data_IF_775060614564
#
_entry.id   IF_775060614564
#
_cell.length_a   1.000
_cell.length_b   1.000
_cell.length_c   1.000
_cell.angle_alpha   90.00
_cell.angle_beta   90.00
_cell.angle_gamma   90.00
#
_symmetry.space_group_name_H-M   'P 1'
#
loop_
_entity.id
_entity.type
_entity.pdbx_description
1 polymer ?
#
# COMPACT_ATOMS: atom_id res chain seq x y z
N UNK A 1 -8.30 20.32 -15.09
CA UNK A 1 -6.94 19.91 -14.88
C UNK A 1 -6.44 19.14 -15.33
N UNK A 2 -5.10 19.06 -15.50
CA UNK A 2 -4.12 17.75 -16.41
C UNK A 2 -3.26 17.64 -15.49
N UNK A 3 -3.49 16.09 -14.85
CA UNK A 3 -2.54 15.90 -13.60
C UNK A 3 -1.77 14.30 -14.14
N UNK A 4 -0.58 14.24 -13.78
CA UNK A 4 0.24 13.09 -13.83
C UNK A 4 0.53 12.57 -12.87
N UNK A 5 0.53 11.53 -12.73
CA UNK A 5 1.11 10.25 -11.51
C UNK A 5 2.33 9.76 -12.25
N UNK A 6 3.48 10.72 -11.04
CA UNK A 6 5.35 9.76 -11.56
C UNK A 6 5.32 8.18 -10.68
N UNK A 7 5.64 7.42 -11.06
CA UNK A 7 6.02 6.73 -9.83
C UNK A 7 7.29 5.61 -10.39
N UNK A 8 8.30 4.78 -9.89
CA UNK A 8 9.70 4.34 -10.49
C UNK A 8 9.22 3.44 -10.79
N UNK A 9 8.16 2.37 -10.29
CA UNK A 9 7.63 0.76 -10.40
C UNK A 9 6.23 0.92 -10.76
N UNK A 10 5.68 -0.11 -11.21
CA UNK A 10 4.51 -0.69 -11.09
C UNK A 10 4.36 -2.11 -10.83
N UNK A 11 5.31 -2.74 -10.13
CA UNK A 11 5.63 -4.04 -9.31
C UNK A 11 4.32 -3.83 -7.64
N UNK A 12 4.06 -4.71 -7.74
CA UNK A 12 3.05 -5.17 -6.33
C UNK A 12 3.69 -4.42 -5.02
N UNK A 13 2.89 -3.05 -4.40
CA UNK A 13 3.81 -2.51 -3.69
C UNK A 13 2.67 -1.60 -3.52
N UNK A 14 2.09 -1.10 -1.90
CA UNK A 14 1.34 0.15 -1.44
C UNK A 14 1.34 1.47 -1.99
N UNK A 15 2.67 2.22 -2.36
CA UNK A 15 2.73 3.23 -3.08
C UNK A 15 2.37 2.96 -5.06
N UNK A 16 2.71 2.30 -5.59
CA UNK A 16 2.67 1.62 -6.76
C UNK A 16 0.67 1.29 -7.12
N UNK A 17 0.26 0.63 -5.93
CA UNK A 17 -1.34 0.72 -6.17
C UNK A 17 -1.71 1.96 -5.83
N UNK A 18 -0.97 2.75 -4.87
CA UNK A 18 -2.03 4.38 -4.95
C UNK A 18 -1.88 5.34 -5.65
N UNK A 19 -0.26 5.39 -6.53
CA UNK A 19 -0.58 5.77 -7.92
C UNK A 19 -1.00 5.60 -9.01
N UNK A 20 -1.56 4.21 -9.39
CA UNK A 20 -2.83 3.47 -10.47
C UNK A 20 -4.05 4.05 -9.66
N UNK A 21 -3.87 4.18 -8.46
CA UNK A 21 -5.58 4.34 -8.12
C UNK A 21 -5.79 5.36 -8.53
N UNK A 22 -5.09 6.85 -8.09
CA UNK A 22 -5.02 8.03 -8.44
C UNK A 22 -5.35 8.17 -9.45
N UNK A 23 -4.36 7.28 -10.67
CA UNK A 23 -4.58 7.71 -12.15
C UNK A 23 -5.81 7.45 -12.86
N UNK A 24 -6.54 6.78 -11.99
CA UNK A 24 -7.88 5.47 -12.73
C UNK A 24 -8.84 6.47 -12.07
N UNK A 25 -8.76 6.42 -10.62
CA UNK A 25 -9.71 7.60 -10.15
C UNK A 25 -10.21 9.34 -10.88
N UNK A 26 -8.70 9.66 -10.65
CA UNK A 26 -9.06 11.22 -11.60
C UNK A 26 -9.46 11.22 -12.84
N UNK A 27 -9.27 10.03 -14.07
CA UNK A 27 -9.50 9.76 -14.74
C UNK A 27 -11.41 9.93 -15.29
N UNK A 28 -11.95 9.78 -14.30
CA UNK A 28 -13.45 9.91 -13.97
C UNK A 28 -13.67 11.61 -13.73
N UNK A 29 -12.44 11.86 -13.05
CA UNK A 29 -12.99 13.21 -12.35
C UNK A 29 -12.38 14.35 -13.18
N UNK A 30 -11.61 14.54 -14.07
CA UNK A 30 -10.84 15.37 -14.20
C UNK A 30 -10.53 15.49 -16.14
N UNK A 31 -10.21 16.70 -16.93
CA UNK A 31 -9.60 16.39 -17.96
C UNK A 31 -8.72 15.69 -18.68
N UNK A 32 -7.70 15.61 -18.35
CA UNK A 32 -6.67 14.58 -18.42
C UNK A 32 -5.77 13.96 -16.91
N UNK A 33 -5.85 12.49 -17.15
CA UNK A 33 -5.16 12.03 -16.20
C UNK A 33 -4.09 10.96 -16.90
N UNK A 34 -3.01 10.45 -16.37
CA UNK A 34 -1.94 10.25 -16.85
C UNK A 34 -1.38 9.32 -15.88
N UNK A 35 -0.94 8.41 -16.17
CA UNK A 35 0.76 7.66 -15.33
C UNK A 35 2.00 7.18 -16.05
N UNK A 36 2.81 7.72 -15.27
CA UNK A 36 4.09 7.70 -15.91
C UNK A 36 4.85 6.54 -15.29
N UNK A 37 5.50 5.44 -15.57
CA UNK A 37 6.54 4.95 -14.57
C UNK A 37 7.73 5.46 -14.88
N UNK A 38 8.53 4.82 -14.39
CA UNK A 38 9.83 5.73 -14.58
C UNK A 38 11.13 4.81 -15.10
N UNK A 39 10.75 3.48 -14.27
CA UNK A 39 12.33 2.29 -14.11
C UNK A 39 11.81 1.01 -14.42
N UNK A 40 10.47 0.32 -13.68
CA UNK A 40 10.02 -0.70 -14.16
C UNK A 40 8.73 -1.13 -14.19
N UNK A 41 7.78 -1.46 -15.40
CA UNK A 41 6.65 -2.37 -15.94
C UNK A 41 6.65 -3.13 -14.27
N UNK A 42 5.89 -3.52 -14.21
CA UNK A 42 4.94 -4.53 -13.06
C UNK A 42 3.60 -5.66 -13.14
N UNK A 43 2.85 -5.80 -12.39
CA UNK A 43 1.48 -6.85 -12.43
C UNK A 43 0.69 -5.82 -12.30
N UNK A 44 0.82 -4.56 -11.89
CA UNK A 44 -0.02 -3.75 -11.37
C UNK A 44 -0.42 -2.43 -12.77
N UNK A 45 0.34 -2.46 -13.76
CA UNK A 45 0.27 -2.12 -15.46
C UNK A 45 -1.33 -2.51 -15.55
N UNK A 46 -1.80 -3.79 -15.50
CA UNK A 46 -2.70 -4.09 -15.94
C UNK A 46 -4.21 -3.48 -15.08
N UNK A 47 -3.72 -3.55 -14.16
CA UNK A 47 -5.17 -2.39 -13.74
C UNK A 47 -5.00 -1.10 -14.05
N UNK A 48 -4.12 -0.48 -15.14
CA UNK A 48 -4.39 1.01 -15.51
C UNK A 48 -5.37 0.96 -16.09
N UNK A 49 -6.60 1.93 -15.83
CA UNK A 49 -7.73 2.13 -16.72
C UNK A 49 -6.80 2.33 -18.31
N UNK A 50 -8.15 2.07 -19.13
CA UNK A 50 -7.91 2.30 -20.59
C UNK A 50 -7.85 3.98 -20.77
N UNK A 51 -8.61 5.21 -20.00
CA UNK A 51 -8.97 6.04 -19.89
C UNK A 51 -7.67 7.01 -19.53
N UNK A 52 -6.38 6.42 -18.90
CA UNK A 52 -5.49 6.94 -18.36
C UNK A 52 -4.31 7.10 -19.61
N UNK A 53 -3.85 8.28 -19.74
CA UNK A 53 -2.82 7.84 -20.55
C UNK A 53 -1.30 7.18 -19.96
N UNK A 54 -1.43 6.19 -20.50
CA UNK A 54 0.09 6.00 -19.75
C UNK A 54 1.43 6.13 -20.62
N UNK A 55 2.32 5.88 -20.10
CA UNK A 55 4.00 6.16 -20.46
C UNK A 55 4.92 5.39 -19.54
N UNK A 56 5.47 4.80 -20.03
CA UNK A 56 6.41 3.91 -19.47
C UNK A 56 8.25 4.61 -20.09
N UNK A 57 8.88 5.22 -19.01
CA UNK A 57 10.40 5.89 -19.98
C UNK A 57 11.47 4.89 -19.32
N UNK A 58 11.40 3.71 -19.20
CA UNK A 58 12.89 2.63 -18.86
C UNK A 58 13.90 3.22 -19.24
N UNK A 59 13.85 3.99 -17.85
CA UNK A 59 15.07 5.10 -16.92
C UNK A 59 16.07 4.18 -16.40
N UNK A 60 17.35 4.20 -17.61
CA UNK A 60 18.18 3.21 -16.80
C UNK A 60 19.14 3.68 -15.79
N UNK A 61 19.13 5.04 -15.37
CA UNK A 61 20.40 5.56 -15.21
C UNK A 61 19.71 6.89 -13.92
N UNK A 62 20.14 7.61 -12.84
CA UNK A 62 19.94 8.50 -12.20
C UNK A 62 19.88 9.82 -12.93
N UNK A 63 20.41 9.97 -13.49
CA UNK A 63 20.45 11.00 -14.58
C UNK A 63 20.46 10.43 -16.00
N UNK A 64 19.02 10.24 -16.67
CA UNK A 64 19.29 9.77 -17.84
C UNK A 64 18.31 10.47 -18.85
N UNK A 65 18.83 11.35 -19.55
CA UNK A 65 18.64 12.57 -20.82
C UNK A 65 17.64 12.04 -21.24
N UNK A 66 17.40 11.17 -21.89
CA UNK A 66 16.68 10.32 -22.79
C UNK A 66 14.77 10.23 -21.87
N UNK A 67 15.29 9.85 -21.02
CA UNK A 67 13.66 10.05 -20.02
C UNK A 67 13.87 10.95 -19.74
N UNK A 68 14.18 12.03 -19.33
CA UNK A 68 13.95 13.66 -19.30
C UNK A 68 13.20 14.22 -20.17
N UNK A 69 13.64 14.14 -21.48
CA UNK A 69 13.13 14.76 -22.68
C UNK A 69 12.08 13.81 -23.12
N UNK A 70 11.37 12.75 -23.00
CA UNK A 70 10.84 11.58 -23.18
C UNK A 70 9.71 12.38 -22.04
N UNK A 71 9.80 12.42 -20.93
CA UNK A 71 8.93 12.73 -20.07
C UNK A 71 8.35 14.18 -20.16
N UNK A 72 9.29 15.35 -20.69
CA UNK A 72 9.22 16.69 -21.14
C UNK A 72 8.19 16.83 -21.92
N UNK A 73 8.36 16.00 -23.25
CA UNK A 73 7.52 15.75 -24.51
C UNK A 73 6.36 15.49 -24.17
N UNK A 74 6.03 14.30 -23.48
CA UNK A 74 4.85 14.23 -22.48
C UNK A 74 3.73 15.15 -21.62
N UNK A 75 4.60 15.75 -21.27
CA UNK A 75 4.15 17.05 -20.24
C UNK A 75 3.95 17.89 -21.18
N UNK A 76 4.27 18.66 -22.04
CA UNK A 76 3.82 19.81 -22.84
C UNK A 76 2.94 19.15 -24.09
N UNK A 77 2.96 17.48 -24.61
CA UNK A 77 2.22 17.59 -25.67
C UNK A 77 0.25 17.52 -24.81
N UNK A 78 0.77 17.22 -23.63
CA UNK A 78 -0.42 16.30 -22.80
C UNK A 78 -0.94 17.92 -22.17
N UNK A 79 -0.31 19.08 -22.15
CA UNK A 79 -0.51 20.52 -21.47
C UNK A 79 -0.66 19.62 -19.68
N UNK A 80 0.25 18.88 -19.06
CA UNK A 80 0.08 18.96 -17.54
C UNK A 80 0.45 19.85 -16.96
N UNK A 81 -0.31 20.31 -16.28
CA UNK A 81 -0.23 21.12 -15.22
C UNK A 81 0.20 20.70 -13.81
N UNK A 82 -0.09 19.63 -13.39
CA UNK A 82 0.69 19.15 -12.36
C UNK A 82 1.09 17.68 -12.44
N UNK A 83 2.28 17.37 -11.34
CA UNK A 83 2.89 16.39 -11.25
C UNK A 83 2.83 15.71 -9.95
N UNK A 84 2.28 14.80 -9.81
CA UNK A 84 2.41 13.77 -8.62
C UNK A 84 3.07 13.35 -8.39
N UNK A 85 4.12 13.59 -7.43
CA UNK A 85 5.45 12.33 -7.71
C UNK A 85 5.84 11.71 -6.19
N UNK A 86 5.05 10.51 -6.49
CA UNK A 86 5.56 9.23 -5.38
C UNK A 86 6.64 8.71 -5.01
N UNK A 87 6.85 8.74 -3.89
CA UNK A 87 8.24 8.45 -3.26
C UNK A 87 9.21 8.64 -4.44
N UNK A 88 10.11 8.34 -4.81
CA UNK A 88 11.62 8.39 -5.03
C UNK A 88 11.51 9.12 -6.33
N UNK A 89 10.40 9.17 -7.03
CA UNK A 89 9.98 9.44 -8.19
C UNK A 89 10.12 10.93 -8.14
N UNK A 90 10.24 11.85 -7.39
CA UNK A 90 10.45 13.29 -7.20
C UNK A 90 11.89 13.78 -7.62
N UNK A 91 12.94 13.15 -7.67
CA UNK A 91 13.70 13.53 -8.21
C UNK A 91 13.94 13.74 -9.77
N UNK A 92 13.44 13.16 -10.95
CA UNK A 92 13.15 13.16 -12.39
C UNK A 92 12.22 13.79 -12.49
N UNK A 93 11.31 14.78 -11.32
CA UNK A 93 9.98 15.64 -11.55
C UNK A 93 10.66 16.59 -11.34
N UNK A 94 12.03 17.25 -10.26
CA UNK A 94 12.88 18.57 -10.25
C UNK A 94 13.13 18.41 -11.66
N UNK A 95 13.75 17.07 -12.14
CA UNK A 95 14.50 17.89 -13.31
C UNK A 95 14.39 17.94 -14.54
N UNK A 96 12.90 17.60 -14.84
CA UNK A 96 12.17 18.04 -15.50
C UNK A 96 11.70 19.78 -15.31
N UNK A 97 11.24 19.61 -14.26
CA UNK A 97 10.37 21.10 -13.84
C UNK A 97 11.82 22.09 -14.09
N UNK A 98 13.13 21.89 -13.66
CA UNK A 98 14.12 22.66 -14.31
C UNK A 98 14.19 23.08 -15.86
N UNK A 99 13.52 22.77 -16.73
CA UNK A 99 13.12 22.94 -17.90
C UNK A 99 11.73 23.59 -18.33
N UNK A 100 11.06 23.34 -17.77
CA UNK A 100 9.36 23.28 -17.57
C UNK A 100 8.86 24.43 -16.63
N UNK A 101 9.54 26.11 -16.18
CA UNK A 101 8.99 26.23 -15.25
C UNK A 101 7.37 26.73 -15.01
N UNK A 102 6.47 26.57 -15.62
CA UNK A 102 4.75 26.38 -15.37
C UNK A 102 4.44 25.36 -14.85
N UNK A 103 4.88 23.83 -14.95
CA UNK A 103 4.75 22.84 -14.05
C UNK A 103 4.82 22.79 -12.51
N UNK A 104 3.48 22.86 -11.76
CA UNK A 104 3.42 22.01 -10.74
C UNK A 104 4.16 20.67 -10.37
N UNK A 105 4.84 20.75 -9.13
CA UNK A 105 5.21 19.56 -8.15
C UNK A 105 4.82 19.40 -7.07
N UNK A 106 3.80 18.25 -6.53
CA UNK A 106 3.58 18.13 -5.73
C UNK A 106 4.16 16.41 -5.52
N UNK A 107 4.87 16.46 -4.52
CA UNK A 107 5.68 15.23 -3.65
C UNK A 107 4.82 14.67 -2.13
N UNK A 108 4.52 13.12 -2.92
CA UNK A 108 3.48 12.13 -2.29
C UNK A 108 4.62 11.27 -1.28
N UNK A 109 4.31 11.49 -0.07
CA UNK A 109 5.23 10.36 1.00
C UNK A 109 4.93 9.18 1.07
N UNK A 110 5.01 8.11 0.75
CA UNK A 110 4.68 6.74 1.23
C UNK A 110 5.19 6.14 2.41
N UNK A 111 6.56 6.34 2.80
CA UNK A 111 7.53 5.98 3.06
C UNK A 111 7.43 6.02 4.79
N UNK A 112 6.65 5.14 5.22
CA UNK A 112 6.62 5.01 7.22
C UNK A 112 7.81 5.03 7.90
N UNK A 113 8.73 4.45 7.45
CA UNK A 113 9.93 4.29 8.43
C UNK A 113 10.55 5.90 8.31
N UNK A 114 10.61 6.64 7.62
CA UNK A 114 11.57 8.22 7.18
C UNK A 114 11.43 8.63 8.49
N UNK A 115 10.40 8.62 9.60
CA UNK A 115 10.55 9.52 10.86
C UNK A 115 11.67 8.61 11.70
N UNK A 116 12.23 7.45 11.69
CA UNK A 116 13.06 7.07 12.20
C UNK A 116 14.27 7.22 11.48
N UNK A 117 14.19 7.45 10.63
CA UNK A 117 15.80 7.57 9.68
C UNK A 117 16.72 9.06 10.30
N UNK A 118 17.61 8.80 10.17
CA UNK A 118 18.93 10.02 9.79
C UNK A 118 18.30 11.32 9.21
N UNK A 119 18.54 12.62 9.47
CA UNK A 119 17.97 13.33 8.19
C UNK A 119 19.38 13.79 7.14
N UNK A 120 20.46 13.05 7.66
CA UNK A 120 21.50 13.04 6.17
C UNK A 120 21.01 12.56 5.13
N UNK A 121 20.26 11.09 5.38
CA UNK A 121 19.73 10.46 4.18
C UNK A 121 18.77 11.36 3.15
N UNK A 122 18.44 12.32 3.80
CA UNK A 122 17.26 13.24 3.32
C UNK A 122 17.48 14.26 2.63
N UNK A 123 19.24 14.77 2.45
CA UNK A 123 19.59 15.78 1.56
C UNK A 123 19.00 15.96 0.22
N UNK A 124 18.86 15.07 -0.10
CA UNK A 124 18.70 15.33 -1.89
C UNK A 124 17.14 15.35 -1.53
N UNK A 125 16.39 15.06 -1.02
CA UNK A 125 15.35 15.35 -0.87
C UNK A 125 14.75 16.74 -0.22
N UNK A 126 15.82 17.16 1.29
CA UNK A 126 15.28 18.83 1.09
C UNK A 126 15.80 19.84 0.45
N UNK A 127 16.94 19.42 -0.10
CA UNK A 127 16.86 20.31 -1.93
C UNK A 127 16.10 20.58 -2.73
N UNK A 128 15.06 19.16 -2.97
CA UNK A 128 14.50 19.17 -4.24
C UNK A 128 13.02 19.66 -3.41
N UNK A 129 13.13 19.87 -2.10
CA UNK A 129 11.80 20.47 -1.66
C UNK A 129 11.36 22.11 -1.92
N UNK A 130 12.86 22.52 -2.59
CA UNK A 130 12.58 23.82 -3.24
C UNK A 130 11.84 24.02 -4.23
N UNK A 131 11.10 23.23 -4.98
CA UNK A 131 10.68 22.86 -6.39
C UNK A 131 9.11 22.53 -5.76
N UNK A 132 9.17 22.31 -4.74
CA UNK A 132 7.62 21.74 -4.64
C UNK A 132 6.47 22.46 -4.27
N UNK A 133 5.34 22.57 -5.23
CA UNK A 133 4.39 23.34 -4.76
C UNK A 133 3.87 22.69 -3.55
N UNK A 134 3.43 21.92 -3.16
CA UNK A 134 2.93 21.14 -1.92
C UNK A 134 3.67 19.81 -1.91
N UNK A 135 2.99 19.12 -0.89
CA UNK A 135 3.84 18.11 -0.25
C UNK A 135 2.15 17.25 0.26
N UNK A 136 2.13 16.05 -0.13
CA UNK A 136 0.78 15.12 0.78
C UNK A 136 1.72 14.13 1.59
N UNK A 137 1.16 13.55 2.47
CA UNK A 137 1.36 12.37 3.63
C UNK A 137 0.68 11.89 3.59
N UNK A 138 0.46 10.48 3.63
CA UNK A 138 0.00 9.79 4.18
C UNK A 138 -0.37 9.37 5.19
N UNK A 139 -0.27 9.83 6.37
CA UNK A 139 -0.28 9.61 8.10
C UNK A 139 -0.18 11.47 8.67
N UNK A 140 -0.49 11.39 9.91
CA UNK A 140 -0.26 13.18 10.35
C UNK A 140 1.22 13.03 10.85
N UNK A 141 2.01 11.68 11.20
CA UNK A 141 3.16 11.79 11.57
C UNK A 141 3.72 12.19 10.41
N UNK A 142 3.79 11.48 9.25
CA UNK A 142 4.55 11.65 7.91
C UNK A 142 4.68 13.54 8.09
N UNK A 143 3.18 14.08 7.87
CA UNK A 143 2.74 15.45 7.88
C UNK A 143 3.79 16.77 8.53
N UNK A 144 3.96 15.97 9.98
CA UNK A 144 4.16 16.80 11.14
C UNK A 144 6.05 16.77 10.75
N UNK A 145 6.21 15.57 9.97
CA UNK A 145 7.92 15.37 9.74
C UNK A 145 8.17 16.03 8.87
N UNK A 146 7.50 16.31 7.74
CA UNK A 146 7.45 17.28 6.13
C UNK A 146 7.30 18.49 6.76
N UNK A 147 6.55 19.04 7.67
CA UNK A 147 6.69 20.50 7.59
C UNK A 147 8.18 20.84 8.54
N UNK A 148 8.48 19.86 9.53
CA UNK A 148 9.72 20.18 10.41
C UNK A 148 11.27 19.99 9.18
N UNK A 149 11.29 19.06 8.11
CA UNK A 149 12.35 19.15 7.52
C UNK A 149 12.63 19.22 6.00
N UNK A 150 11.51 20.05 5.21
CA UNK A 150 11.57 20.40 4.15
C UNK A 150 11.04 21.85 4.15
N UNK A 151 11.07 22.22 2.79
CA UNK A 151 11.00 23.67 2.40
C UNK A 151 9.53 24.15 1.90
N UNK A 152 8.70 23.52 2.20
CA UNK A 152 7.38 23.65 1.92
C UNK A 152 6.04 23.69 2.82
N UNK A 153 5.46 25.13 2.89
CA UNK A 153 4.48 25.14 3.50
C UNK A 153 3.17 24.37 3.73
N UNK A 154 2.65 24.21 2.27
CA UNK A 154 1.69 23.42 1.76
C UNK A 154 2.01 21.96 1.95
N UNK A 155 1.55 21.45 2.95
CA UNK A 155 1.78 19.91 3.33
C UNK A 155 0.06 19.70 3.70
N UNK A 156 -0.27 18.68 3.01
CA UNK A 156 -1.71 17.94 3.36
C UNK A 156 -1.51 16.48 4.11
N UNK A 157 -2.24 15.97 4.33
CA UNK A 157 -2.66 14.80 4.98
C UNK A 157 -3.95 13.88 3.88
N UNK A 158 -3.40 12.78 2.99
CA UNK A 158 -3.93 12.49 2.06
C UNK A 158 -4.04 11.00 2.42
N UNK A 159 -4.83 10.44 2.85
CA UNK A 159 -5.23 8.99 3.16
C UNK A 159 -4.80 7.86 2.01
N UNK A 160 -4.45 6.83 1.97
CA UNK A 160 -4.99 5.83 1.26
C UNK A 160 -6.18 5.72 0.65
N UNK A 161 -6.74 4.82 -0.02
CA UNK A 161 -8.18 4.59 -0.24
C UNK A 161 -7.85 2.82 -1.09
N UNK A 162 -8.98 2.25 -1.75
CA UNK A 162 -9.22 1.34 -2.10
C UNK A 162 -10.27 1.31 -3.11
N UNK A 163 -10.16 0.77 -4.48
CA UNK A 163 -11.10 0.59 -5.30
C UNK A 163 -11.61 -0.70 -5.81
N UNK A 164 -12.78 -1.25 -5.55
CA UNK A 164 -12.98 -2.45 -5.98
C UNK A 164 -13.01 -2.92 -7.11
N UNK A 165 -12.38 -4.16 -7.71
CA UNK A 165 -12.18 -4.11 -8.99
C UNK A 165 -12.70 -5.25 -8.84
N UNK A 166 -14.29 -5.55 -9.44
CA UNK A 166 -14.82 -6.75 -10.22
C UNK A 166 -14.64 -7.41 -11.56
N UNK A 167 -13.76 -6.56 -12.06
CA UNK A 167 -13.81 -7.32 -13.70
C UNK A 167 -12.22 -8.06 -13.56
N UNK A 168 -11.97 -8.96 -12.87
CA UNK A 168 -11.24 -9.72 -13.13
C UNK A 168 -11.52 -10.80 -13.30
N UNK A 169 -11.02 -11.66 -14.27
CA UNK A 169 -12.07 -13.10 -14.78
C UNK A 169 -11.22 -14.16 -14.20
N UNK A 170 -9.71 -13.87 -13.78
CA UNK A 170 -8.97 -15.07 -13.58
C UNK A 170 -9.17 -15.49 -11.84
N UNK A 171 -9.75 -16.73 -11.24
CA UNK A 171 -9.72 -16.88 -9.78
C UNK A 171 -8.96 -17.05 -9.11
N UNK A 172 -7.98 -16.82 -8.04
CA UNK A 172 -7.19 -17.27 -7.53
C UNK A 172 -7.85 -18.43 -6.18
N UNK A 173 -7.70 -19.63 -6.37
CA UNK A 173 -8.50 -20.28 -4.97
C UNK A 173 -7.23 -20.55 -4.08
N UNK A 174 -7.81 -20.22 -2.51
CA UNK A 174 -7.61 -20.27 -1.51
C UNK A 174 -7.49 -22.18 -0.91
N UNK A 175 -6.56 -22.73 -0.76
CA UNK A 175 -6.61 -24.04 -0.42
C UNK A 175 -6.97 -24.48 1.52
N UNK A 176 -7.28 -25.04 1.80
CA UNK A 176 -7.76 -25.55 3.28
C UNK A 176 -9.27 -25.25 3.28
N UNK A 177 -9.56 -25.52 4.66
CA UNK A 177 -11.35 -25.41 4.96
C UNK A 177 -11.80 -24.14 4.66
N UNK A 178 -13.12 -24.10 4.46
CA UNK A 178 -13.62 -22.94 3.69
C UNK A 178 -14.14 -22.91 5.60
N UNK A 179 -13.70 -21.35 5.53
CA UNK A 179 -14.76 -20.57 7.40
C UNK A 179 -13.40 -20.35 8.10
N UNK A 180 -11.98 -21.31 7.73
CA UNK A 180 -10.80 -21.47 8.71
C UNK A 180 -9.36 -20.67 7.60
N UNK A 181 -9.61 -19.75 7.50
CA UNK A 181 -8.50 -19.09 6.97
C UNK A 181 -8.04 -17.92 7.30
N UNK A 182 -6.76 -17.77 7.77
CA UNK A 182 -5.97 -16.96 8.13
C UNK A 182 -5.21 -16.12 6.90
N UNK A 183 -5.00 -14.48 6.86
CA UNK A 183 -4.60 -14.81 5.58
C UNK A 183 -3.75 -13.09 6.04
N UNK A 184 -2.40 -13.07 5.62
CA UNK A 184 -1.22 -12.11 5.57
C UNK A 184 -1.34 -11.61 3.87
N UNK A 185 -1.70 -10.40 3.61
CA UNK A 185 -1.81 -9.64 2.19
C UNK A 185 -0.07 -8.86 2.67
N UNK A 186 0.69 -9.24 1.96
CA UNK A 186 1.89 -8.52 2.23
C UNK A 186 3.19 -9.20 1.12
N UNK A 187 3.73 -8.47 0.50
CA UNK A 187 5.09 -8.63 -0.07
C UNK A 187 5.72 -9.64 0.88
N UNK A 188 6.86 -10.79 0.75
CA UNK A 188 7.60 -11.38 1.33
C UNK A 188 8.75 -10.44 1.50
N UNK A 189 8.94 -10.21 2.58
CA UNK A 189 9.94 -9.13 3.17
C UNK A 189 10.00 -8.56 4.36
N UNK A 190 11.05 -8.74 4.86
CA UNK A 190 10.87 -7.69 6.26
C UNK A 190 10.94 -6.17 5.53
N UNK A 191 10.41 -5.27 6.47
CA UNK A 191 9.77 -5.52 7.97
C UNK A 191 8.48 -6.16 8.19
N UNK A 192 7.55 -6.80 7.09
CA UNK A 192 6.38 -7.32 7.02
C UNK A 192 6.16 -8.49 8.27
N UNK A 193 7.01 -8.70 8.52
CA UNK A 193 7.40 -9.53 9.61
C UNK A 193 6.69 -11.57 9.95
N UNK A 194 6.20 -11.86 8.49
CA UNK A 194 6.07 -12.54 8.58
C UNK A 194 6.34 -14.08 9.38
N UNK A 195 7.69 -13.71 9.80
CA UNK A 195 8.02 -15.01 11.04
C UNK A 195 7.40 -15.52 11.99
N UNK A 196 6.78 -13.86 12.47
CA UNK A 196 6.30 -13.93 13.64
C UNK A 196 4.87 -14.43 13.53
N UNK A 197 3.97 -14.33 12.56
CA UNK A 197 2.81 -15.24 12.15
C UNK A 197 2.77 -16.46 11.45
N UNK A 198 3.68 -17.00 11.41
CA UNK A 198 4.11 -18.65 11.49
C UNK A 198 4.04 -18.71 12.83
N UNK A 199 5.36 -18.33 13.97
CA UNK A 199 5.37 -18.92 14.94
C UNK A 199 4.08 -18.62 15.42
N UNK A 200 3.45 -17.82 16.15
CA UNK A 200 1.96 -17.63 16.51
C UNK A 200 0.67 -19.24 16.04
N UNK A 201 0.95 -18.86 14.50
CA UNK A 201 0.30 -20.08 14.29
C UNK A 201 0.40 -21.55 14.22
N UNK A 202 1.59 -21.43 14.31
CA UNK A 202 2.31 -22.97 15.04
C UNK A 202 2.35 -23.35 16.51
N UNK A 203 2.17 -22.24 17.45
CA UNK A 203 2.14 -22.15 18.65
C UNK A 203 0.14 -22.11 19.30
N UNK A 204 -0.48 -22.26 18.15
CA UNK A 204 -1.87 -22.02 18.51
C UNK A 204 -2.35 -24.03 18.21
N UNK A 205 -1.88 -24.36 17.51
CA UNK A 205 -1.84 -25.52 16.89
C UNK A 205 -3.17 -25.74 16.09
N UNK A 206 -3.45 -24.60 15.67
CA UNK A 206 -4.39 -24.25 15.08
C UNK A 206 -4.99 -25.28 13.49
N UNK A 207 -3.90 -25.94 13.02
CA UNK A 207 -3.60 -26.65 11.77
C UNK A 207 -4.51 -27.74 12.73
N UNK A 208 -4.21 -28.43 13.78
CA UNK A 208 -5.30 -29.44 14.28
C UNK A 208 -6.84 -29.26 13.86
N UNK A 209 -7.23 -28.17 13.70
CA UNK A 209 -8.43 -28.03 13.64
C UNK A 209 -8.80 -27.46 12.41
N UNK A 210 -7.66 -27.70 11.47
CA UNK A 210 -8.15 -27.33 10.06
C UNK A 210 -8.16 -26.13 9.44
N UNK A 211 -7.62 -25.29 10.64
CA UNK A 211 -7.29 -23.79 9.91
C UNK A 211 -6.13 -23.48 9.32
N UNK A 212 -5.68 -23.01 8.18
CA UNK A 212 -5.20 -22.84 7.02
C UNK A 212 -4.28 -20.91 7.27
N UNK A 213 -3.25 -21.08 7.35
CA UNK A 213 -2.60 -19.60 6.95
C UNK A 213 -1.61 -19.66 5.66
N UNK A 214 -2.46 -18.51 4.86
CA UNK A 214 -2.25 -18.03 3.18
C UNK A 214 -1.57 -16.67 3.66
N UNK A 215 -0.28 -17.05 2.42
CA UNK A 215 0.92 -15.44 2.61
C UNK A 215 0.43 -15.24 1.65
N UNK A 216 -0.36 -13.88 0.90
CA UNK A 216 -0.70 -13.62 -0.46
C UNK A 216 0.27 -11.82 -0.68
N UNK A 217 1.05 -12.20 -1.84
CA UNK A 217 1.70 -10.88 -2.35
C UNK A 217 3.11 -11.32 -2.59
N UNK A 218 3.95 -10.87 -2.92
CA UNK A 218 5.45 -10.81 -4.04
C UNK A 218 6.25 -11.77 -3.53
N UNK A 219 7.27 -12.62 -3.75
CA UNK A 219 8.03 -13.74 -3.43
C UNK A 219 8.96 -13.34 -4.20
N UNK A 220 9.83 -12.63 -3.53
CA UNK A 220 11.76 -12.39 -3.92
C UNK A 220 12.34 -13.91 -4.05
N UNK A 221 12.19 -14.85 -3.49
CA UNK A 221 13.18 -16.30 -3.21
C UNK A 221 14.46 -15.97 -3.02
N UNK A 222 14.81 -14.74 -2.00
CA UNK A 222 15.56 -14.45 -0.81
C UNK A 222 16.28 -15.20 0.20
N UNK A 223 16.66 -15.18 1.07
CA UNK A 223 17.58 -15.65 2.30
C UNK A 223 15.86 -15.58 3.15
N UNK A 224 15.33 -14.48 3.62
CA UNK A 224 13.79 -14.03 4.21
C UNK A 224 13.18 -15.36 3.70
N UNK A 225 12.73 -15.73 2.42
CA UNK A 225 11.52 -16.73 1.74
C UNK A 225 12.19 -18.15 2.39
N UNK A 226 13.36 -18.80 2.28
CA UNK A 226 14.02 -19.35 2.64
C UNK A 226 13.82 -20.03 4.33
N UNK A 227 14.29 -18.94 4.84
CA UNK A 227 13.84 -19.16 6.23
C UNK A 227 12.39 -19.28 6.81
N UNK A 228 11.48 -18.93 6.19
CA UNK A 228 9.80 -18.96 6.07
C UNK A 228 9.83 -20.22 5.79
N UNK A 229 10.50 -21.35 4.64
CA UNK A 229 10.38 -22.21 4.41
C UNK A 229 10.87 -23.50 5.00
N UNK A 230 12.00 -22.91 5.51
CA UNK A 230 12.91 -24.09 6.59
C UNK A 230 12.08 -24.28 7.85
N UNK A 231 11.04 -23.08 8.46
CA UNK A 231 10.36 -22.95 9.45
C UNK A 231 8.96 -23.92 9.08
N UNK A 232 8.45 -23.64 8.08
CA UNK A 232 7.17 -24.45 7.56
C UNK A 232 7.64 -26.10 8.36
N UNK A 233 8.53 -26.34 7.12
CA UNK A 233 9.58 -27.97 6.81
C UNK A 233 9.69 -28.20 7.99
N UNK A 234 10.16 -28.21 9.20
CA UNK A 234 10.77 -28.14 10.59
C UNK A 234 9.33 -28.35 11.75
N UNK A 235 8.59 -27.42 11.25
CA UNK A 235 7.03 -27.60 12.24
C UNK A 235 6.21 -28.57 11.74
N UNK A 236 6.02 -29.14 10.30
CA UNK A 236 5.31 -30.41 9.91
C UNK A 236 3.94 -29.16 9.72
N UNK A 237 4.34 -28.25 9.01
CA UNK A 237 2.71 -27.19 7.93
C UNK A 237 2.50 -27.31 6.88
N UNK A 238 3.02 -27.27 5.66
CA UNK A 238 2.97 -27.73 4.86
C UNK A 238 1.56 -27.40 4.31
N UNK A 239 0.88 -28.74 4.73
CA UNK A 239 -0.02 -28.77 4.34
C UNK A 239 -1.37 -28.06 4.90
N UNK A 240 -1.23 -26.54 5.90
CA UNK A 240 -1.91 -25.91 6.80
C UNK A 240 -0.92 -24.61 5.64
N UNK A 241 -0.03 -24.02 5.57
CA UNK A 241 0.51 -22.79 5.41
C UNK A 241 0.45 -22.45 3.80
N UNK A 242 0.24 -21.85 3.09
CA UNK A 242 0.37 -21.62 1.60
C UNK A 242 0.92 -20.20 1.22
N UNK A 243 1.57 -20.71 0.11
CA UNK A 243 2.35 -19.33 -0.36
C UNK A 243 1.36 -19.13 -1.55
N UNK A 244 0.97 -17.57 -1.94
CA UNK A 244 0.90 -17.15 -3.04
C UNK A 244 1.43 -15.93 -3.41
N UNK A 245 2.45 -16.13 -4.80
CA UNK A 245 2.52 -14.73 -5.41
C UNK A 245 1.89 -13.63 -5.49
N UNK A 246 2.06 -12.32 -6.31
CA UNK A 246 1.60 -11.47 -6.92
C UNK A 246 0.09 -12.09 -7.52
N UNK A 247 -0.64 -11.65 -7.03
CA UNK A 247 -2.15 -11.98 -7.68
C UNK A 247 -2.91 -10.63 -8.06
N UNK A 248 -3.59 -10.61 -9.04
CA UNK A 248 -4.94 -9.35 -9.35
C UNK A 248 -5.87 -9.51 -8.75
N UNK A 249 -6.59 -10.62 -8.52
CA UNK A 249 -7.90 -10.58 -7.64
C UNK A 249 -7.98 -10.85 -6.01
N UNK A 250 -7.29 -9.68 -5.82
CA UNK A 250 -7.26 -9.28 -4.48
C UNK A 250 -8.47 -10.06 -4.14
N UNK A 251 -9.69 -9.01 -3.90
CA UNK A 251 -10.99 -8.74 -3.79
C UNK A 251 -11.57 -10.32 -3.25
N UNK A 252 -11.21 -11.22 -4.19
CA UNK A 252 -11.89 -12.42 -4.71
C UNK A 252 -11.17 -13.12 -3.62
N UNK A 253 -9.87 -13.43 -3.77
CA UNK A 253 -9.00 -14.10 -2.76
C UNK A 253 -9.46 -13.61 -1.08
N UNK A 254 -9.95 -12.28 -0.58
CA UNK A 254 -10.14 -12.06 0.56
C UNK A 254 -11.43 -12.08 0.63
N UNK A 255 -12.27 -12.56 -0.10
CA UNK A 255 -13.69 -12.94 0.37
C UNK A 255 -13.95 -14.15 0.83
N UNK A 256 -12.82 -15.38 0.14
CA UNK A 256 -12.33 -16.33 0.57
C UNK A 256 -11.77 -16.60 2.18
N UNK A 257 -11.35 -15.49 2.75
CA UNK A 257 -10.80 -15.96 4.13
C UNK A 257 -11.76 -14.89 5.23
N UNK A 258 -11.22 -15.45 6.23
CA UNK A 258 -12.23 -15.28 7.82
C UNK A 258 -11.18 -14.14 8.50
N UNK A 259 -10.26 -14.23 8.44
CA UNK A 259 -9.01 -13.75 9.36
C UNK A 259 -7.84 -12.51 8.97
N UNK A 260 -7.76 -11.59 8.77
CA UNK A 260 -6.84 -10.95 8.27
C UNK A 260 -5.55 -10.54 9.24
N UNK A 261 -4.66 -10.77 8.79
CA UNK A 261 -3.67 -10.32 9.39
C UNK A 261 -2.34 -9.01 9.36
N UNK A 262 -2.26 -8.50 9.85
CA UNK A 262 -0.41 -7.36 9.68
C UNK A 262 0.16 -7.32 11.14
N UNK A 263 1.78 -7.38 10.75
CA UNK A 263 2.46 -8.43 11.60
C UNK A 263 3.15 -7.26 11.53
N UNK A 264 3.43 -5.94 11.13
CA UNK A 264 4.49 -5.14 10.33
C UNK A 264 5.38 -4.34 11.39
N UNK A 265 6.56 -4.39 11.46
CA UNK A 265 6.97 -3.62 12.48
C UNK A 265 7.48 -1.97 11.80
N UNK A 266 6.46 -1.87 10.55
CA UNK A 266 6.67 -0.10 10.02
C UNK A 266 5.48 -0.09 9.19
N UNK A 267 5.10 0.77 9.19
CA UNK A 267 3.50 1.22 8.72
C UNK A 267 3.67 2.77 8.05
N UNK A 268 3.03 2.81 6.84
CA UNK A 268 2.78 4.19 6.42
C UNK A 268 1.63 4.49 6.69
N UNK A 269 0.69 4.00 5.98
CA UNK A 269 -0.71 3.80 5.69
C UNK A 269 -0.91 2.69 5.14
N UNK A 270 -1.19 1.58 5.62
CA UNK A 270 -1.15 0.09 5.40
C UNK A 270 -2.64 -0.05 4.96
N UNK A 271 -2.15 -0.27 3.26
CA UNK A 271 -3.73 -0.32 2.56
C UNK A 271 -4.68 -1.75 2.26
N UNK A 272 -3.04 -2.73 3.18
CA UNK A 272 -3.76 -4.21 3.19
C UNK A 272 -5.13 -4.14 4.68
N UNK A 273 -4.73 -3.10 5.47
CA UNK A 273 -5.89 -2.61 6.15
C UNK A 273 -7.40 -2.29 5.71
N UNK A 274 -7.30 -1.73 4.69
CA UNK A 274 -8.22 -1.24 3.92
C UNK A 274 -9.26 -2.19 2.88
N UNK A 275 -8.31 -2.93 2.42
CA UNK A 275 -8.58 -4.43 1.84
C UNK A 275 -9.76 -5.19 2.60
N UNK A 276 -8.61 -5.60 3.91
CA UNK A 276 -9.35 -6.45 4.50
C UNK A 276 -10.85 -5.93 4.98
N UNK A 277 -11.08 -4.39 5.54
CA UNK A 277 -12.28 -3.68 6.10
C UNK A 277 -12.85 -4.32 4.81
N UNK A 278 -13.21 -3.77 3.46
CA UNK A 278 -13.55 -3.42 2.11
C UNK A 278 -13.99 -5.20 2.39
N UNK A 279 -13.50 -6.41 2.50
CA UNK A 279 -13.39 -7.71 2.18
C UNK A 279 -15.03 -8.27 3.93
N UNK A 280 -14.35 -7.51 4.76
CA UNK A 280 -14.98 -7.63 6.21
C UNK A 280 -14.41 -8.35 6.83
N UNK A 281 -13.47 -8.86 6.47
CA UNK A 281 -12.24 -9.73 7.54
C UNK A 281 -12.16 -9.72 9.32
N UNK A 282 -12.24 -10.26 9.81
CA UNK A 282 -11.75 -10.04 11.50
C UNK A 282 -10.27 -9.34 11.42
N UNK A 283 -9.71 -8.41 11.99
CA UNK A 283 -8.29 -7.83 11.22
C UNK A 283 -7.28 -8.03 12.86
N UNK A 284 -6.43 -8.59 12.75
CA UNK A 284 -5.69 -8.53 13.91
C UNK A 284 -4.57 -7.89 13.12
N UNK A 285 -3.86 -6.47 14.10
CA UNK A 285 -3.03 -5.58 13.53
C UNK A 285 -1.91 -5.22 14.44
N UNK A 286 -0.66 -4.93 14.57
CA UNK A 286 0.48 -4.16 14.93
C UNK A 286 0.07 -3.23 14.89
N UNK A 287 -0.07 -1.72 16.25
CA UNK A 287 -0.31 -0.79 16.52
C UNK A 287 0.29 0.16 15.86
N UNK A 288 1.67 0.00 14.91
CA UNK A 288 2.35 0.61 14.22
C UNK A 288 2.20 1.47 13.34
N UNK A 289 2.47 2.93 13.32
CA UNK A 289 1.99 4.12 12.40
C UNK A 289 0.35 4.29 11.85
N UNK A 290 -0.01 4.07 11.09
CA UNK A 290 -1.19 4.53 11.20
C UNK A 290 -2.57 2.96 11.04
N UNK A 291 -1.80 2.10 11.74
CA UNK A 291 -2.61 1.02 11.88
C UNK A 291 -3.47 0.97 13.44
N UNK A 292 -3.17 1.93 14.17
CA UNK A 292 -3.65 2.47 15.71
C UNK A 292 -4.89 3.27 15.32
N UNK A 293 -4.37 3.57 13.87
CA UNK A 293 -5.74 4.88 13.41
C UNK A 293 -7.12 4.15 12.87
N UNK A 294 -6.30 3.05 12.24
CA UNK A 294 -7.55 2.43 12.01
C UNK A 294 -7.97 1.46 12.41
N UNK A 295 -7.38 0.93 13.21
CA UNK A 295 -7.69 -0.33 14.05
C UNK A 295 -8.36 0.15 15.46
N UNK A 296 -9.88 0.25 15.80
CA UNK A 296 -9.82 0.44 17.57
C UNK A 296 -9.94 -0.80 17.82
N UNK A 297 -8.93 -0.86 18.86
CA UNK A 297 -8.96 -2.46 19.69
C UNK A 297 -10.28 -3.19 19.88
N UNK A 298 -10.53 -4.03 20.09
CA UNK A 298 -11.52 -4.66 20.66
C UNK A 298 -13.15 -4.28 19.96
N UNK A 299 -12.85 -2.69 19.21
CA UNK A 299 -14.28 -2.57 18.44
C UNK A 299 -14.52 -2.97 16.82
N UNK A 300 -13.34 -3.01 16.36
CA UNK A 300 -13.31 -3.05 14.84
C UNK A 300 -12.07 -4.24 14.39
N UNK A 301 -11.04 -4.83 15.27
CA UNK A 301 -10.18 -4.94 15.56
C UNK A 301 -9.46 -5.39 16.29
N UNK A 302 -8.12 -6.65 16.86
CA UNK A 302 -7.47 -6.31 17.70
C UNK A 302 -6.28 -5.86 16.95
N UNK A 303 -5.59 -5.51 18.31
CA UNK A 303 -4.33 -4.34 18.11
C UNK A 303 -3.46 -5.74 18.94
N UNK A 304 -1.79 -5.86 18.70
CA UNK A 304 -0.89 -6.03 19.23
C UNK A 304 0.49 -5.68 19.04
N UNK A 305 1.15 -6.06 20.07
CA UNK A 305 2.93 -5.68 20.20
C UNK A 305 3.34 -6.15 18.81
N UNK A 306 4.62 -5.78 17.95
CA UNK A 306 4.71 -6.27 16.93
C UNK A 306 6.24 -7.22 17.62
N UNK A 307 6.31 -7.02 19.06
CA UNK A 307 7.97 -7.49 19.71
C UNK A 307 6.61 -8.60 21.00
N UNK A 308 5.56 -8.61 20.49
CA UNK A 308 4.81 -9.93 21.96
C UNK A 308 4.21 -10.82 20.63
N UNK A 309 5.02 -12.11 20.48
CA UNK A 309 4.53 -13.44 20.10
C UNK A 309 3.13 -14.11 20.55
N UNK A 310 3.16 -14.17 22.23
CA UNK A 310 1.93 -14.34 22.63
C UNK A 310 1.12 -13.97 22.65
N UNK A 311 0.93 -12.38 22.25
CA UNK A 311 -0.06 -11.70 21.80
C UNK A 311 -1.18 -11.83 21.26
N UNK A 312 -0.64 -12.11 20.17
CA UNK A 312 -0.77 -12.84 18.68
C UNK A 312 -1.31 -14.12 18.27
N UNK A 313 -0.73 -14.91 19.16
CA UNK A 313 -1.38 -16.51 19.42
C UNK A 313 -2.59 -16.08 20.46
N UNK A 314 -2.64 -15.47 21.23
CA UNK A 314 -3.97 -15.33 21.84
C UNK A 314 -4.92 -14.73 21.04
N UNK A 315 -4.81 -13.51 20.48
CA UNK A 315 -5.72 -13.04 19.25
C UNK A 315 -6.29 -14.15 18.10
N UNK A 316 -5.01 -15.14 17.73
CA UNK A 316 -5.69 -16.45 16.75
C UNK A 316 -6.76 -16.94 17.75
N UNK A 317 -6.32 -17.67 18.36
CA UNK A 317 -6.70 -18.15 18.90
C UNK A 317 -8.44 -17.78 19.71
N UNK A 318 -8.75 -16.49 19.73
CA UNK A 318 -9.44 -15.68 20.17
C UNK A 318 -10.81 -15.79 19.20
N UNK A 319 -10.18 -15.04 17.91
CA UNK A 319 -10.99 -15.06 16.63
C UNK A 319 -11.12 -16.78 16.30
N UNK A 320 -10.42 -17.44 16.30
CA UNK A 320 -10.47 -18.75 15.67
C UNK A 320 -12.22 -19.47 16.38
N UNK A 321 -11.83 -19.16 17.73
CA UNK A 321 -12.72 -19.89 18.26
C UNK A 321 -14.07 -19.22 18.24
N UNK A 322 -14.22 -17.84 18.13
CA UNK A 322 -15.41 -16.67 18.27
C UNK A 322 -15.98 -16.29 17.16
N UNK A 323 -16.89 -16.98 16.62
CA UNK A 323 -17.21 -16.02 14.86
C UNK A 323 -18.18 -15.50 15.06
N UNK A 324 -18.82 -15.25 16.76
CA UNK A 324 -19.51 -13.87 16.42
C UNK A 324 -19.20 -12.65 16.46
N UNK A 325 -17.62 -12.66 17.56
CA UNK A 325 -16.66 -11.73 17.30
C UNK A 325 -16.13 -11.20 16.40
N UNK A 326 -15.67 -12.55 15.15
CA UNK A 326 -15.19 -12.13 13.60
C UNK A 326 -16.00 -11.42 13.15
N UNK A 327 -17.42 -11.61 12.91
CA UNK A 327 -18.71 -11.31 12.25
C UNK A 327 -18.84 -9.41 12.95
N UNK A 328 -18.63 -9.49 13.90
CA UNK A 328 -18.75 -8.41 14.92
C UNK A 328 -17.53 -7.14 14.38
N UNK A 329 -16.81 -8.17 14.36
CA UNK A 329 -15.27 -7.18 14.21
C UNK A 329 -15.12 -6.31 12.69
N UNK A 330 -14.92 -7.48 11.82
CA UNK A 330 -15.20 -7.49 10.94
C UNK A 330 -16.25 -6.36 9.94
N UNK A 331 -17.63 -6.38 10.49
CA UNK A 331 -18.89 -5.35 9.89
C UNK A 331 -18.27 -4.38 10.67
N UNK A 332 -17.95 -3.98 12.11
CA UNK A 332 -17.40 -2.73 12.67
C UNK A 332 -16.11 -1.49 11.17
N UNK A 333 -14.99 -2.79 11.21
CA UNK A 333 -14.16 -2.09 10.16
C UNK A 333 -14.77 -2.03 8.54
N UNK A 334 -15.54 -2.69 8.09
CA UNK A 334 -16.33 -2.72 7.00
C UNK A 334 -16.89 -1.31 6.92
N UNK A 335 -17.66 -1.09 7.80
CA UNK A 335 -18.47 0.30 7.74
C UNK A 335 -17.74 1.48 8.38
N UNK A 336 -16.51 1.36 9.37
CA UNK A 336 -15.68 2.74 9.50
C UNK A 336 -14.95 3.07 8.33
N UNK A 337 -14.43 2.06 7.24
CA UNK A 337 -13.47 1.84 5.90
C UNK A 337 -14.55 3.24 4.85
N UNK A 338 -15.44 2.27 4.88
CA UNK A 338 -16.46 2.97 3.50
C UNK A 338 -16.57 4.33 3.91
N UNK A 339 -16.94 4.64 5.53
CA UNK A 339 -17.44 5.97 6.00
C UNK A 339 -16.22 7.01 5.99
N UNK A 340 -15.00 6.43 5.95
CA UNK A 340 -13.78 7.87 6.05
C UNK A 340 -12.91 7.33 4.90
N UNK A 341 -12.63 6.21 4.33
CA UNK A 341 -11.73 5.78 3.40
C UNK A 341 -12.02 5.58 1.72
N UNK A 342 -13.88 6.12 1.35
CA UNK A 342 -13.89 5.96 0.02
C UNK A 342 -13.36 6.56 -0.91
N UNK A 343 -13.24 5.99 -1.79
CA UNK A 343 -12.33 6.46 -3.23
C UNK A 343 -12.64 8.04 -3.67
N UNK A 344 -14.42 8.01 -3.69
CA UNK A 344 -14.94 9.39 -3.97
C UNK A 344 -15.03 10.40 -3.13
N UNK A 345 -15.09 10.18 -1.92
CA UNK A 345 -14.81 11.23 -0.94
C UNK A 345 -12.91 11.43 -0.84
N UNK A 346 -12.31 10.79 -1.13
CA UNK A 346 -10.65 11.21 -0.95
C UNK A 346 -10.55 11.80 -2.29
N UNK A 347 -11.24 11.21 -3.41
CA UNK A 347 -10.82 12.46 -4.62
C UNK A 347 -11.38 13.42 -4.78
N UNK A 348 -12.61 13.46 -4.00
CA UNK A 348 -13.07 14.96 -4.09
C UNK A 348 -12.15 15.67 -3.14
N UNK A 349 -11.78 15.41 -2.08
CA UNK A 349 -10.86 16.28 -0.88
C UNK A 349 -9.49 16.72 -1.76
N UNK A 350 -9.32 15.12 -2.77
CA UNK A 350 -7.53 15.27 -3.55
C UNK A 350 -7.92 16.54 -4.79
N UNK A 351 -9.15 16.97 -5.36
CA UNK A 351 -9.50 17.79 -6.39
C UNK A 351 -9.25 19.39 -5.83
N UNK A 352 -10.24 19.52 -4.33
CA UNK A 352 -10.27 20.55 -3.83
C UNK A 352 -8.63 21.06 -3.72
N UNK A 353 -7.46 19.94 -2.93
CA UNK A 353 -6.19 20.17 -2.92
C UNK A 353 -5.58 20.57 -4.06
N UNK A 354 -5.93 19.96 -4.82
CA UNK A 354 -5.00 20.86 -6.22
C UNK A 354 -5.70 21.83 -7.05
N UNK A 355 -7.00 22.46 -6.85
CA UNK A 355 -7.62 23.51 -6.98
C UNK A 355 -6.96 24.64 -5.62
N UNK A 356 -6.60 24.82 -4.74
CA UNK A 356 -5.68 25.33 -3.56
C UNK A 356 -4.26 25.52 -3.96
N UNK A 357 -3.35 24.66 -4.81
CA UNK A 357 -2.26 24.54 -4.85
C UNK A 357 -2.03 25.78 -6.09
#
# INVERSE_FOLDING_TARGET
>A
MRILQLIDSLEAGGAERMAVNYANALSESIAFSSLVTTRKEGELKNQVAKKVSYLFLDKKRALDIKAILRLRKHIINNQVQIIQAHSSSFFLAVLVKLSLSGVKIIWHDHYGNRIHERRKKHYILFLASFFFSACFAVNPELQKWILKNLRTAKVFFIPNFTIEDNSIVDKTYLKGEINKRIICLANLKNPKNHIAILEAFCNTQLNDFSWSLHFVGKIYKDDYFYQLKSFIDENDLEESVFFYDSIEDVSFVLSQANIGVLASKYEGFPVSLLEYGHAGLAVISTYVGFCSSLIKNEYNGLLFNPEDSEELKEHFLKLAFDEELQKKLGMNLKTDILKQYSCSEIIKELIAKYNYI
#
